data_IF_187214548239
#
_entry.id   IF_187214548239
#
_cell.length_a   1.000
_cell.length_b   1.000
_cell.length_c   1.000
_cell.angle_alpha   90.00
_cell.angle_beta   90.00
_cell.angle_gamma   90.00
#
_symmetry.space_group_name_H-M   'P 1'
#
loop_
_entity.id
_entity.type
_entity.pdbx_description
1 polymer ?
#
# COMPACT_ATOMS: atom_id res chain seq x y z
N UNK A 1 4.80 -5.74 -15.32
CA UNK A 1 5.19 -6.77 -14.35
C UNK A 1 3.47 -6.39 -13.57
N UNK A 2 3.12 -8.24 -13.52
CA UNK A 2 1.65 -8.32 -13.10
C UNK A 2 2.00 -7.70 -11.54
N UNK A 3 0.90 -7.05 -11.47
CA UNK A 3 0.45 -6.38 -9.94
C UNK A 3 0.60 -7.53 -8.74
N UNK A 4 0.18 -8.45 -8.71
CA UNK A 4 0.60 -9.70 -8.04
C UNK A 4 2.19 -10.17 -7.50
N UNK A 5 2.70 -10.31 -9.19
CA UNK A 5 4.80 -10.15 -8.76
C UNK A 5 5.00 -9.44 -7.72
N UNK A 6 4.58 -8.06 -8.15
CA UNK A 6 5.08 -6.92 -7.48
C UNK A 6 5.04 -7.08 -6.12
N UNK A 7 2.96 -7.66 -5.66
CA UNK A 7 2.65 -7.47 -4.35
C UNK A 7 3.70 -9.11 -3.75
N UNK A 8 3.54 -10.23 -4.23
CA UNK A 8 4.37 -11.10 -3.68
C UNK A 8 5.85 -11.22 -3.10
N UNK A 9 6.35 -10.11 -3.80
CA UNK A 9 7.71 -9.81 -3.57
C UNK A 9 8.08 -8.36 -2.58
N UNK A 10 6.72 -8.15 -2.13
CA UNK A 10 6.85 -6.77 -1.34
C UNK A 10 6.13 -7.25 -0.04
N UNK A 11 5.37 -8.66 0.11
CA UNK A 11 4.07 -8.44 0.97
C UNK A 11 4.67 -9.72 1.89
N UNK A 12 5.34 -9.85 2.87
CA UNK A 12 4.88 -11.38 4.02
C UNK A 12 3.61 -11.83 4.19
N UNK A 13 3.80 -12.88 4.24
CA UNK A 13 2.61 -13.58 5.18
C UNK A 13 1.49 -12.72 6.22
N UNK A 14 2.49 -11.60 6.85
CA UNK A 14 1.72 -11.04 7.35
C UNK A 14 1.70 -9.35 7.31
N UNK A 15 1.87 -9.44 6.25
CA UNK A 15 1.18 -7.96 5.78
C UNK A 15 -0.06 -7.86 6.17
N UNK A 16 -0.45 -6.01 6.37
CA UNK A 16 -1.80 -5.90 5.95
C UNK A 16 -1.20 -4.09 5.65
N UNK A 17 -2.17 -3.98 5.48
CA UNK A 17 -2.64 -2.13 4.62
C UNK A 17 -3.92 -1.55 5.49
N UNK A 18 -3.74 -0.17 6.13
CA UNK A 18 -4.82 0.28 6.21
C UNK A 18 -4.94 1.43 5.60
N UNK A 19 -5.95 1.56 4.66
CA UNK A 19 -6.14 2.73 3.90
C UNK A 19 -7.37 3.68 4.24
N UNK A 20 -7.15 4.73 4.47
CA UNK A 20 -8.61 5.46 4.99
C UNK A 20 -9.32 5.02 6.06
N UNK A 21 -8.62 4.46 6.99
CA UNK A 21 -9.36 3.74 7.98
C UNK A 21 -9.89 2.14 7.86
N UNK A 22 -9.87 1.91 6.39
CA UNK A 22 -10.05 0.15 5.97
C UNK A 22 -8.85 -0.85 5.93
N UNK A 23 -8.88 -2.09 7.04
CA UNK A 23 -7.80 -2.80 6.80
C UNK A 23 -7.98 -3.52 5.52
N UNK A 24 -6.58 -3.80 4.86
CA UNK A 24 -6.58 -5.25 4.17
C UNK A 24 -5.75 -6.09 4.09
N UNK A 25 -6.40 -7.04 3.95
CA UNK A 25 -4.96 -8.29 4.13
C UNK A 25 -4.58 -7.91 2.97
N UNK A 26 -2.88 -9.04 2.34
CA UNK A 26 -2.57 -9.40 1.27
C UNK A 26 -3.32 -9.30 -0.02
N UNK A 27 -4.02 -10.07 0.47
CA UNK A 27 -5.14 -10.52 -0.50
C UNK A 27 -6.14 -9.50 -1.31
N UNK A 28 -6.88 -8.75 -0.09
CA UNK A 28 -7.11 -8.13 -0.26
C UNK A 28 -6.57 -6.14 -1.20
N UNK A 29 -5.61 -6.24 -0.51
CA UNK A 29 -4.36 -4.80 -0.94
C UNK A 29 -4.00 -5.59 -2.44
N UNK A 30 -3.68 -6.75 -2.87
CA UNK A 30 -3.06 -7.24 -3.97
C UNK A 30 -4.63 -6.39 -5.18
N UNK A 31 -5.70 -6.66 -5.22
CA UNK A 31 -6.92 -6.76 -5.37
C UNK A 31 -7.12 -5.65 -5.66
N UNK A 32 -6.94 -4.61 -4.36
CA UNK A 32 -6.93 -3.06 -4.49
C UNK A 32 -6.13 -2.56 -5.61
N UNK A 33 -5.13 -2.96 -5.45
CA UNK A 33 -4.33 -2.40 -6.55
C UNK A 33 -4.19 -2.74 -8.20
N UNK A 34 -4.68 -4.29 -8.39
CA UNK A 34 -5.16 -4.51 -9.87
C UNK A 34 -6.22 -3.50 -10.24
N UNK A 35 -7.22 -2.85 -9.40
CA UNK A 35 -8.52 -2.41 -9.81
C UNK A 35 -8.05 -0.82 -9.81
N UNK A 36 -7.30 -0.27 -8.97
CA UNK A 36 -7.19 0.98 -9.08
C UNK A 36 -5.57 1.62 -10.11
N UNK A 37 -5.15 0.91 -9.91
CA UNK A 37 -3.44 0.51 -11.04
C UNK A 37 -4.33 0.35 -12.91
N UNK A 38 -5.77 0.41 -13.27
CA UNK A 38 -5.82 0.86 -14.53
C UNK A 38 -6.88 1.74 -14.60
N UNK A 39 -7.15 2.49 -13.52
CA UNK A 39 -7.92 3.88 -13.24
C UNK A 39 -7.10 5.22 -12.73
N UNK A 40 -5.69 4.52 -12.24
CA UNK A 40 -5.23 6.11 -11.77
C UNK A 40 -4.56 6.84 -12.80
N UNK A 41 -4.38 8.16 -12.90
CA UNK A 41 -3.57 8.65 -13.78
C UNK A 41 -2.49 8.99 -13.07
N UNK A 42 -2.59 9.26 -11.73
CA UNK A 42 -0.94 9.25 -10.81
C UNK A 42 -1.32 8.73 -9.79
N UNK A 43 -0.06 8.93 -8.72
CA UNK A 43 -0.02 8.61 -7.55
C UNK A 43 1.41 9.13 -6.91
N UNK A 44 0.97 9.84 -6.08
CA UNK A 44 1.88 10.72 -5.31
C UNK A 44 2.01 10.33 -3.93
N UNK A 45 2.76 9.15 -3.41
CA UNK A 45 2.47 8.78 -2.02
C UNK A 45 3.94 9.50 -1.07
N UNK A 46 3.34 10.25 0.16
CA UNK A 46 4.73 10.65 0.83
C UNK A 46 4.74 9.79 2.03
N UNK A 47 5.99 9.46 2.38
CA UNK A 47 5.97 8.34 3.60
C UNK A 47 6.70 9.33 4.91
N UNK A 48 5.47 9.90 5.39
CA UNK A 48 5.34 10.72 6.71
C UNK A 48 6.19 10.16 7.80
N UNK A 49 6.08 8.98 8.07
CA UNK A 49 7.04 7.74 8.68
C UNK A 49 7.26 6.66 8.68
N UNK A 50 8.32 6.55 8.87
CA UNK A 50 8.65 5.18 8.94
C UNK A 50 9.44 4.57 10.12
N UNK A 51 9.30 3.49 10.77
CA UNK A 51 9.53 2.34 11.99
C UNK A 51 9.82 1.28 11.62
N UNK A 52 11.10 0.49 12.11
CA UNK A 52 11.79 -1.02 11.72
C UNK A 52 12.32 -0.84 12.85
N UNK A 53 11.69 -2.23 13.51
CA UNK A 53 12.17 -3.35 14.92
C UNK A 53 12.30 -4.12 14.70
N UNK A 54 13.60 -4.51 14.13
CA UNK A 54 14.15 -5.72 14.13
C UNK A 54 13.64 -6.37 12.24
N UNK A 55 12.87 -7.55 12.26
CA UNK A 55 12.23 -7.71 11.57
C UNK A 55 10.64 -6.87 10.79
N UNK A 56 10.28 -6.52 11.83
CA UNK A 56 8.98 -5.55 12.20
C UNK A 56 9.00 -4.72 11.13
N UNK A 57 8.16 -3.62 10.49
CA UNK A 57 7.95 -2.29 9.76
C UNK A 57 6.86 -2.28 10.05
N UNK A 58 6.74 -0.68 9.93
CA UNK A 58 5.24 -0.17 10.06
C UNK A 58 5.35 1.34 9.12
N UNK A 59 5.12 1.86 8.58
CA UNK A 59 4.88 3.11 7.58
C UNK A 59 3.53 3.75 7.89
N UNK A 60 3.75 4.85 8.26
CA UNK A 60 2.03 5.88 7.36
C UNK A 60 2.88 6.90 6.60
N UNK A 61 1.75 7.11 5.21
CA UNK A 61 1.80 7.25 4.47
C UNK A 61 0.45 8.51 4.12
N UNK A 62 0.66 9.35 3.90
CA UNK A 62 -0.31 10.16 2.66
C UNK A 62 0.21 10.78 1.54
N UNK A 63 -1.14 10.94 0.91
CA UNK A 63 -0.79 11.63 -0.42
C UNK A 63 -2.07 11.82 -0.95
N UNK A 64 -1.68 12.06 -2.70
CA UNK A 64 -2.87 12.04 -3.68
C UNK A 64 -2.64 11.25 -4.89
N UNK A 65 -4.07 10.30 -4.89
CA UNK A 65 -4.47 9.40 -6.39
C UNK A 65 -4.85 10.35 -7.26
N UNK A 66 -5.12 10.61 -8.66
CA UNK A 66 -5.67 10.75 -9.32
C UNK A 66 -6.27 10.26 -9.68
N UNK A 67 -7.89 9.81 -9.71
CA UNK A 67 -8.99 8.71 -10.09
C UNK A 67 -10.00 9.68 -11.05
N UNK A 68 -10.09 9.20 -12.31
CA UNK A 68 -10.99 10.04 -13.11
C UNK A 68 -10.47 11.44 -13.55
N UNK A 69 -9.38 11.54 -13.46
CA UNK A 69 -8.88 13.08 -13.71
C UNK A 69 -9.22 13.66 -11.89
N UNK A 70 -9.83 13.63 -11.39
CA UNK A 70 -10.18 14.17 -9.52
C UNK A 70 -8.76 13.80 -8.84
N UNK A 71 -8.42 14.63 -8.37
CA UNK A 71 -7.44 14.49 -7.20
C UNK A 71 -7.69 13.91 -5.77
N UNK A 72 -7.70 12.84 -5.32
CA UNK A 72 -8.20 12.00 -3.79
C UNK A 72 -7.54 12.54 -2.59
N UNK A 73 -7.31 12.29 -2.49
CA UNK A 73 -6.24 12.21 -0.44
C UNK A 73 -6.85 11.03 -0.43
N UNK A 74 -5.35 10.28 -0.05
CA UNK A 74 -5.23 9.14 1.34
C UNK A 74 -4.74 9.22 2.24
N UNK A 75 -4.98 8.44 3.41
CA UNK A 75 -4.20 8.52 4.23
C UNK A 75 -3.82 6.87 4.37
N UNK A 76 -2.46 6.24 4.23
CA UNK A 76 -2.38 4.92 5.03
C UNK A 76 -1.27 4.36 5.69
N UNK A 77 -1.84 3.43 6.46
CA UNK A 77 -0.92 2.44 7.39
C UNK A 77 -0.16 1.01 6.85
N UNK A 78 1.05 0.80 6.63
CA UNK A 78 1.52 -0.02 5.90
C UNK A 78 2.28 -0.92 7.32
N UNK A 79 1.97 -2.46 7.25
CA UNK A 79 3.23 -3.24 8.59
C UNK A 79 3.19 -4.27 7.19
N UNK A 80 4.21 -4.71 8.38
CA UNK A 80 4.91 -5.95 7.68
C UNK A 80 6.14 -6.99 8.21
N UNK A 81 6.58 -7.88 8.16
CA UNK A 81 7.82 -8.77 8.34
C UNK A 81 8.72 -8.66 7.20
N UNK A 82 9.85 -8.25 7.16
CA UNK A 82 10.77 -9.00 6.29
C UNK A 82 11.43 -9.93 6.89
N UNK A 83 10.98 -11.21 5.92
CA UNK A 83 11.89 -12.34 6.03
C UNK A 83 13.84 -11.76 5.97
N UNK A 84 14.36 -12.95 6.43
CA UNK A 84 16.06 -12.62 6.11
C UNK A 84 16.73 -12.93 4.90
#
# INVERSE_FOLDING_TARGET
>A
MKAKTYAEATASPTFYHVMNGQKSDVENWVKGIEMWRGKISAYKPVVDQFLRDGDNLAAHMTGTIKVDGEDTEFESFMFGKVDK
#
